data_IF_949610474385
#
_entry.id   IF_949610474385
#
_cell.length_a   1.000
_cell.length_b   1.000
_cell.length_c   1.000
_cell.angle_alpha   90.00
_cell.angle_beta   90.00
_cell.angle_gamma   90.00
#
_symmetry.space_group_name_H-M   'P 1'
#
loop_
_entity.id
_entity.type
_entity.pdbx_description
1 polymer ?
#
# COMPACT_ATOMS: atom_id res chain seq x y z
N UNK A 1 -55.74 32.92 29.22
CA UNK A 1 -56.22 31.69 27.63
C UNK A 1 -56.82 32.57 26.72
N UNK A 2 -56.83 32.19 25.42
CA UNK A 2 -55.79 31.79 24.89
C UNK A 2 -55.20 32.32 23.60
N UNK A 3 -53.90 32.07 23.04
CA UNK A 3 -53.70 31.16 22.57
C UNK A 3 -53.01 31.43 20.66
N UNK A 4 -52.15 30.47 20.08
CA UNK A 4 -51.88 30.23 18.77
C UNK A 4 -50.87 31.18 17.82
N UNK A 5 -49.72 30.51 17.76
CA UNK A 5 -49.29 29.58 17.63
C UNK A 5 -47.72 29.57 16.82
N UNK A 6 -46.86 28.21 17.84
CA UNK A 6 -45.53 27.86 17.25
C UNK A 6 -45.45 27.40 15.83
N UNK A 7 -44.86 27.96 15.04
CA UNK A 7 -44.03 27.63 13.65
C UNK A 7 -43.66 25.88 13.47
N UNK A 8 -44.33 25.39 13.07
CA UNK A 8 -43.79 24.05 12.77
C UNK A 8 -42.59 24.30 12.58
N UNK A 9 -41.93 23.57 13.16
CA UNK A 9 -40.11 23.39 12.84
C UNK A 9 -40.69 22.02 11.86
N UNK A 10 -40.73 22.19 10.91
CA UNK A 10 -41.04 20.80 9.27
C UNK A 10 -39.39 20.55 9.35
N UNK A 11 -39.67 19.05 10.28
CA UNK A 11 -38.92 17.81 9.88
C UNK A 11 -38.58 17.80 8.56
N UNK A 12 -37.78 18.30 8.16
CA UNK A 12 -37.28 18.23 6.80
C UNK A 12 -36.37 16.81 6.67
N UNK A 13 -36.89 15.31 6.85
CA UNK A 13 -36.23 14.09 6.93
C UNK A 13 -35.04 14.44 6.27
N UNK A 14 -33.60 14.69 6.95
CA UNK A 14 -32.40 14.77 6.04
C UNK A 14 -31.98 13.68 5.20
N UNK A 15 -32.34 14.08 4.10
CA UNK A 15 -31.88 12.71 2.99
C UNK A 15 -30.92 12.13 3.32
N UNK A 16 -31.24 10.67 3.18
CA UNK A 16 -29.98 9.57 3.54
C UNK A 16 -28.59 10.22 2.39
N UNK A 17 -27.71 10.16 3.01
CA UNK A 17 -26.66 10.45 2.77
C UNK A 17 -26.16 9.36 1.91
N UNK A 18 -26.05 9.15 0.70
CA UNK A 18 -25.86 8.03 -0.21
C UNK A 18 -24.54 7.94 -0.09
N UNK A 19 -24.19 6.96 0.99
CA UNK A 19 -22.55 6.28 0.99
C UNK A 19 -22.55 5.73 -0.45
N UNK A 20 -21.93 6.57 -1.66
CA UNK A 20 -21.24 5.89 -2.75
C UNK A 20 -19.81 5.13 -1.78
N UNK A 21 -19.80 3.75 -1.89
CA UNK A 21 -18.56 3.27 -1.63
C UNK A 21 -17.84 3.23 -2.67
N UNK A 22 -17.27 3.93 -3.36
CA UNK A 22 -16.04 3.91 -4.51
C UNK A 22 -15.32 2.61 -3.91
N UNK A 23 -14.74 1.99 -4.97
CA UNK A 23 -14.25 1.22 -4.63
C UNK A 23 -12.97 1.48 -5.41
N UNK A 24 -12.20 2.27 -4.89
CA UNK A 24 -11.06 2.76 -4.36
C UNK A 24 -10.02 2.02 -4.71
N UNK A 25 -8.84 2.02 -5.47
CA UNK A 25 -7.75 1.18 -5.53
C UNK A 25 -6.88 1.51 -4.53
N UNK A 26 -6.62 0.53 -3.77
CA UNK A 26 -5.68 0.64 -2.41
C UNK A 26 -4.20 1.58 -3.17
N UNK A 27 -4.21 1.46 -3.94
CA UNK A 27 -3.18 2.81 -4.31
C UNK A 27 -3.58 4.23 -4.15
N UNK A 28 -4.81 4.42 -4.13
CA UNK A 28 -5.60 5.46 -3.76
C UNK A 28 -5.44 5.85 -2.20
N UNK A 29 -5.26 4.93 -1.51
CA UNK A 29 -4.99 4.95 -0.28
C UNK A 29 -4.15 6.01 0.45
N UNK A 30 -3.25 6.39 -0.86
CA UNK A 30 -1.88 7.08 -0.77
C UNK A 30 -2.39 8.64 -1.44
N UNK A 31 -3.20 9.37 -0.12
CA UNK A 31 -4.07 10.29 -0.17
C UNK A 31 -3.00 11.39 -0.56
N UNK A 32 -3.60 12.75 -1.24
CA UNK A 32 -2.44 13.54 -1.74
C UNK A 32 -2.27 14.82 -0.21
N UNK A 33 -2.60 14.51 0.94
CA UNK A 33 -2.59 14.76 2.30
C UNK A 33 -1.32 14.40 2.73
N UNK A 34 -1.40 12.87 2.54
CA UNK A 34 -0.14 12.05 2.98
C UNK A 34 1.15 12.29 2.10
N UNK A 35 1.38 12.27 0.85
CA UNK A 35 1.93 12.86 0.16
C UNK A 35 2.63 14.39 0.36
N UNK A 36 1.63 15.10 0.77
CA UNK A 36 2.41 16.48 1.09
C UNK A 36 2.79 16.65 2.13
N UNK A 37 2.18 15.70 3.08
CA UNK A 37 3.08 15.51 4.52
C UNK A 37 4.34 15.66 4.45
N UNK A 38 4.58 14.10 3.52
CA UNK A 38 5.88 13.60 3.51
C UNK A 38 7.35 14.49 2.56
N UNK A 39 6.66 15.59 1.66
CA UNK A 39 7.02 16.45 0.98
C UNK A 39 7.54 17.16 1.45
N UNK A 40 6.83 17.61 2.68
CA UNK A 40 6.76 18.69 3.44
C UNK A 40 7.94 18.37 4.26
N UNK A 41 7.97 17.14 5.05
CA UNK A 41 9.42 17.08 5.96
C UNK A 41 10.36 17.17 5.11
N UNK A 42 10.56 16.28 3.66
CA UNK A 42 11.81 16.89 2.96
C UNK A 42 11.90 18.34 2.24
N UNK A 43 11.42 19.14 3.05
CA UNK A 43 11.32 20.73 2.34
C UNK A 43 10.78 20.94 1.32
N UNK A 44 10.05 20.23 1.03
CA UNK A 44 9.20 20.49 -0.43
C UNK A 44 7.81 21.32 -0.34
N UNK A 45 8.05 22.49 -0.81
CA UNK A 45 6.62 23.32 -0.45
C UNK A 45 5.72 23.33 -1.81
N UNK A 46 5.93 23.12 -2.89
CA UNK A 46 4.95 23.18 -4.06
C UNK A 46 5.88 21.22 -4.87
N UNK A 47 4.30 20.71 -5.53
CA UNK A 47 4.20 19.71 -5.73
C UNK A 47 3.18 19.66 -6.92
N UNK A 48 3.91 19.73 -8.45
CA UNK A 48 3.07 19.23 -9.43
C UNK A 48 1.33 18.11 -9.14
N UNK A 49 1.00 17.96 -10.02
CA UNK A 49 -0.01 17.38 -9.73
C UNK A 49 0.30 15.75 -10.46
N UNK A 50 1.29 15.76 -11.56
CA UNK A 50 1.91 14.63 -12.22
C UNK A 50 2.15 13.61 -10.86
N UNK A 51 3.03 14.23 -9.97
CA UNK A 51 3.40 13.97 -9.02
C UNK A 51 2.83 12.73 -7.97
N UNK A 52 1.68 13.19 -7.71
CA UNK A 52 0.72 12.77 -7.09
C UNK A 52 0.69 11.32 -7.66
N UNK A 53 0.43 10.99 -9.09
CA UNK A 53 0.03 9.54 -10.00
C UNK A 53 1.52 9.26 -10.00
N UNK A 54 3.06 10.02 -9.67
CA UNK A 54 3.71 8.66 -10.21
C UNK A 54 4.35 8.58 -8.59
N UNK A 55 4.19 8.82 -7.54
CA UNK A 55 4.48 8.92 -6.04
C UNK A 55 3.24 7.61 -5.45
N UNK A 56 2.71 7.24 -6.42
CA UNK A 56 1.10 6.26 -5.92
C UNK A 56 2.25 4.65 -7.01
N UNK A 57 2.58 5.00 -7.55
CA UNK A 57 2.87 4.40 -8.26
C UNK A 57 4.68 3.28 -7.88
N UNK A 58 5.60 4.13 -7.17
CA UNK A 58 6.87 3.62 -6.75
C UNK A 58 6.54 2.40 -5.40
N UNK A 59 5.88 2.27 -4.69
CA UNK A 59 5.62 0.86 -4.03
C UNK A 59 5.39 -0.36 -4.84
N UNK A 60 4.51 0.06 -5.76
CA UNK A 60 4.19 -0.84 -6.68
C UNK A 60 5.53 -1.53 -7.57
N UNK A 61 6.10 -0.11 -8.57
CA UNK A 61 7.16 -0.56 -9.46
C UNK A 61 8.68 -1.07 -8.52
N UNK A 62 8.54 -0.38 -7.40
CA UNK A 62 9.93 -0.99 -6.35
C UNK A 62 9.57 -2.53 -6.29
N UNK A 63 8.59 -3.23 -5.60
CA UNK A 63 7.70 -4.75 -5.59
C UNK A 63 7.96 -5.57 -7.05
N UNK A 64 7.78 -4.80 -7.87
CA UNK A 64 8.07 -5.67 -9.53
C UNK A 64 9.65 -5.66 -9.30
N UNK A 65 10.31 -4.48 -9.07
CA UNK A 65 11.71 -4.71 -8.80
C UNK A 65 12.29 -6.05 -8.27
N UNK A 66 11.88 -6.01 -7.16
CA UNK A 66 12.03 -6.94 -6.01
C UNK A 66 12.08 -8.12 -6.41
N UNK A 67 10.55 -8.43 -6.68
CA UNK A 67 10.27 -9.58 -7.75
C UNK A 67 11.08 -10.10 -9.04
N UNK A 68 11.21 -9.22 -9.43
CA UNK A 68 11.98 -9.66 -10.75
C UNK A 68 13.62 -10.03 -10.58
N UNK A 69 14.05 -9.84 -9.52
CA UNK A 69 15.21 -9.94 -9.13
C UNK A 69 16.33 -8.37 -9.30
N UNK A 70 15.83 -7.37 -9.95
CA UNK A 70 16.62 -6.14 -9.83
C UNK A 70 16.58 -5.65 -8.67
N UNK A 71 18.12 -5.34 -9.02
CA UNK A 71 19.03 -4.15 -7.99
C UNK A 71 18.24 -3.11 -8.14
N UNK A 72 17.66 -2.45 -7.08
CA UNK A 72 17.38 -0.84 -7.26
C UNK A 72 18.62 0.15 -6.44
N UNK A 73 18.39 1.32 -7.46
CA UNK A 73 19.22 2.08 -7.12
C UNK A 73 19.42 2.56 -5.43
N UNK A 74 18.09 2.79 -4.75
CA UNK A 74 17.62 2.69 -3.33
C UNK A 74 18.97 1.85 -2.50
N UNK A 75 18.16 0.46 -2.82
CA UNK A 75 19.13 -0.59 -1.93
C UNK A 75 20.09 -0.62 -1.88
N UNK A 76 20.61 -0.15 -3.55
CA UNK A 76 22.36 -0.03 -3.72
C UNK A 76 23.11 1.20 -2.90
N UNK A 77 22.45 2.29 -2.71
CA UNK A 77 22.74 3.21 -1.76
C UNK A 77 22.32 3.27 -0.35
N UNK A 78 21.05 1.94 0.08
CA UNK A 78 21.33 1.84 1.49
C UNK A 78 22.38 0.67 2.18
N UNK A 79 22.78 -0.22 0.80
CA UNK A 79 23.98 -1.22 1.15
C UNK A 79 25.14 -0.34 1.09
N UNK A 80 25.65 0.23 0.43
CA UNK A 80 26.77 1.40 0.42
C UNK A 80 26.66 1.92 1.92
N UNK A 81 25.87 3.05 2.26
CA UNK A 81 25.93 3.52 3.47
C UNK A 81 25.67 2.79 4.85
N UNK A 82 25.23 1.45 4.65
CA UNK A 82 24.52 0.26 5.81
C UNK A 82 25.95 -0.36 5.86
N UNK A 83 26.88 -0.42 5.41
CA UNK A 83 27.80 -1.98 5.64
C UNK A 83 29.23 -1.27 5.46
N UNK A 84 29.89 -1.43 6.42
CA UNK A 84 31.37 -0.42 6.66
C UNK A 84 32.07 -1.56 5.22
N UNK A 85 33.06 -0.26 4.39
CA UNK A 85 33.76 -0.32 3.13
C UNK A 85 35.01 -1.14 3.38
N UNK A 86 35.01 -2.49 3.36
CA UNK A 86 36.29 -3.04 3.32
C UNK A 86 36.95 -2.26 2.40
N UNK A 87 38.31 -2.40 2.56
CA UNK A 87 39.68 -1.91 1.94
C UNK A 87 39.52 -2.83 0.67
N UNK A 88 39.60 -2.16 -0.37
CA UNK A 88 39.91 -2.53 -1.62
C UNK A 88 41.14 -3.84 -1.56
N UNK A 89 40.78 -5.07 -1.99
CA UNK A 89 42.18 -6.23 -2.17
C UNK A 89 41.79 -7.07 -1.03
N UNK A 90 40.86 -6.88 -0.01
CA UNK A 90 40.71 -7.73 1.03
C UNK A 90 39.29 -8.37 0.90
N UNK A 91 39.45 -9.86 0.93
CA UNK A 91 37.59 -10.74 0.96
C UNK A 91 37.27 -10.02 2.12
N UNK A 92 35.99 -9.30 2.46
CA UNK A 92 35.12 -8.99 3.29
C UNK A 92 34.60 -9.80 3.84
N UNK A 93 35.57 -9.64 5.70
CA UNK A 93 35.03 -11.21 6.73
C UNK A 93 33.42 -10.91 7.21
N UNK A 94 33.26 -10.14 5.93
CA UNK A 94 31.06 -10.62 6.15
C UNK A 94 30.20 -11.15 4.81
N UNK A 95 29.99 -11.50 4.94
CA UNK A 95 28.85 -12.25 3.50
C UNK A 95 27.40 -11.64 4.43
N UNK A 96 26.99 -11.52 3.26
CA UNK A 96 25.65 -10.42 3.00
C UNK A 96 24.55 -11.69 3.27
N UNK A 97 23.82 -12.26 3.97
CA UNK A 97 22.73 -13.01 3.67
C UNK A 97 20.89 -12.39 3.00
N UNK A 98 21.08 -13.46 1.85
CA UNK A 98 19.65 -12.91 1.31
C UNK A 98 18.87 -14.10 1.07
N UNK A 99 17.97 -13.32 0.97
CA UNK A 99 16.75 -14.42 0.74
C UNK A 99 16.56 -15.15 -0.87
N UNK A 100 16.96 -13.84 -1.50
CA UNK A 100 16.71 -14.90 -3.02
C UNK A 100 17.91 -15.26 -3.66
N UNK A 101 18.12 -15.73 -4.64
CA UNK A 101 19.77 -15.76 -4.87
C UNK A 101 20.05 -15.25 -6.37
N UNK A 102 18.70 -15.12 -6.47
CA UNK A 102 19.15 -14.38 -8.18
C UNK A 102 19.34 -12.32 -7.63
N UNK A 103 18.94 -12.17 -6.49
CA UNK A 103 19.15 -10.58 -6.07
C UNK A 103 20.50 -10.93 -5.46
N UNK A 104 20.81 -11.57 -5.04
CA UNK A 104 21.94 -11.91 -4.34
C UNK A 104 23.27 -11.89 -5.50
N UNK A 105 23.03 -12.55 -6.57
CA UNK A 105 23.52 -12.72 -7.25
C UNK A 105 23.85 -10.89 -8.51
N UNK A 106 23.32 -10.05 -8.42
CA UNK A 106 23.12 -9.08 -8.83
C UNK A 106 24.00 -8.01 -8.00
N UNK A 107 23.67 -8.25 -6.19
CA UNK A 107 24.20 -7.62 -5.72
C UNK A 107 25.90 -7.64 -5.74
N UNK A 108 26.37 -9.30 -5.66
CA UNK A 108 27.59 -9.43 -5.93
C UNK A 108 28.20 -8.79 -7.17
N UNK A 109 27.28 -8.77 -7.85
CA UNK A 109 28.29 -8.34 -9.40
C UNK A 109 28.50 -6.66 -9.53
N UNK A 110 27.27 -6.21 -8.78
CA UNK A 110 27.74 -4.37 -9.12
C UNK A 110 28.54 -4.16 -7.86
N UNK A 111 27.96 -4.46 -6.40
CA UNK A 111 28.75 -3.64 -5.02
C UNK A 111 30.04 -5.26 -4.51
N UNK A 112 30.28 -5.81 -5.47
CA UNK A 112 31.40 -6.66 -5.34
C UNK A 112 31.35 -7.39 -3.44
N UNK A 113 30.17 -7.31 -3.29
CA UNK A 113 29.92 -7.56 -1.63
C UNK A 113 29.61 -9.70 -1.67
N UNK A 114 30.36 -10.51 -1.19
CA UNK A 114 29.98 -11.84 -0.94
C UNK A 114 28.56 -12.24 -0.12
N UNK A 115 27.59 -11.90 -0.96
CA UNK A 115 26.17 -12.44 -0.97
C UNK A 115 26.34 -14.37 -0.65
N UNK A 116 25.33 -14.91 -0.13
CA UNK A 116 25.09 -16.34 0.31
C UNK A 116 23.66 -16.45 0.33
N UNK A 117 23.21 -17.79 0.56
CA UNK A 117 21.44 -17.68 -0.03
C UNK A 117 21.66 -19.40 0.65
N UNK A 118 21.85 -19.27 1.81
CA UNK A 118 21.93 -20.90 2.66
C UNK A 118 20.58 -21.55 3.29
N UNK A 119 20.17 -22.26 3.88
CA UNK A 119 18.77 -22.60 4.04
C UNK A 119 18.87 -22.11 5.77
N UNK A 120 20.01 -22.10 6.04
CA UNK A 120 20.23 -21.58 7.78
C UNK A 120 19.99 -19.96 7.76
N UNK A 121 20.52 -19.37 6.68
CA UNK A 121 19.63 -18.10 6.46
C UNK A 121 18.45 -17.53 6.39
N UNK A 122 17.30 -18.36 5.48
CA UNK A 122 16.33 -18.79 5.44
C UNK A 122 15.55 -18.74 6.80
N UNK A 123 16.02 -19.46 7.43
CA UNK A 123 15.34 -20.09 8.74
C UNK A 123 16.13 -18.55 9.96
N UNK A 124 16.90 -18.11 9.48
CA UNK A 124 17.23 -17.26 10.50
C UNK A 124 16.12 -15.52 10.00
N UNK A 125 16.24 -15.69 8.68
CA UNK A 125 15.19 -14.86 8.10
C UNK A 125 13.84 -14.88 8.58
N UNK A 126 13.59 -16.37 8.73
CA UNK A 126 12.31 -16.46 9.15
C UNK A 126 11.71 -16.07 10.53
N UNK A 127 12.69 -16.39 11.30
CA UNK A 127 12.89 -15.79 13.08
C UNK A 127 12.57 -14.36 12.41
N UNK A 128 13.20 -13.41 12.58
CA UNK A 128 13.27 -12.40 12.38
C UNK A 128 11.56 -11.86 11.52
N UNK A 129 11.26 -12.50 10.67
CA UNK A 129 9.63 -11.74 10.43
C UNK A 129 8.72 -12.43 11.44
N UNK A 130 8.93 -13.60 12.22
CA UNK A 130 7.97 -13.58 13.29
C UNK A 130 8.18 -12.95 14.29
N UNK A 131 9.39 -12.01 14.52
CA UNK A 131 9.52 -11.68 15.92
C UNK A 131 9.64 -9.92 15.31
N UNK A 132 9.41 -9.37 14.32
CA UNK A 132 9.54 -8.35 13.37
C UNK A 132 8.64 -7.55 14.29
N UNK A 133 7.56 -7.51 15.36
CA UNK A 133 6.55 -6.57 16.08
C UNK A 133 7.45 -6.08 17.09
N UNK A 134 8.61 -6.79 17.50
CA UNK A 134 9.42 -6.77 19.03
C UNK A 134 10.58 -6.12 18.46
N UNK A 135 11.27 -6.23 17.03
CA UNK A 135 12.50 -5.44 16.90
C UNK A 135 12.28 -3.74 16.05
N UNK A 136 10.74 -3.72 16.16
CA UNK A 136 9.95 -2.28 15.50
C UNK A 136 9.18 -1.65 16.68
N UNK A 137 9.94 -1.17 17.75
CA UNK A 137 8.88 -0.37 19.07
C UNK A 137 8.76 0.61 19.02
N UNK A 138 8.66 1.16 17.51
CA UNK A 138 7.71 2.63 16.71
C UNK A 138 6.39 1.76 15.71
N UNK A 139 6.37 0.91 15.44
CA UNK A 139 5.33 0.39 14.48
C UNK A 139 3.84 -0.33 15.55
N UNK A 140 2.83 0.72 15.17
CA UNK A 140 1.51 0.00 15.67
C UNK A 140 1.48 -1.37 15.49
N UNK A 141 0.86 -2.05 15.84
CA UNK A 141 0.10 -3.74 15.41
C UNK A 141 -1.12 -3.49 14.70
N UNK A 142 -1.37 -4.33 13.81
CA UNK A 142 -2.09 -3.98 12.74
C UNK A 142 -1.80 -2.91 11.51
N UNK A 143 -1.00 -1.87 11.73
CA UNK A 143 -0.63 -1.27 10.19
C UNK A 143 0.10 -1.54 9.45
N UNK A 144 0.95 -2.70 9.94
CA UNK A 144 1.60 -3.62 9.05
C UNK A 144 1.01 -4.21 7.96
N UNK A 145 -0.12 -5.37 8.23
CA UNK A 145 -1.01 -6.02 7.95
C UNK A 145 -1.99 -5.07 6.88
N UNK A 146 -2.44 -4.13 6.95
CA UNK A 146 -3.10 -3.48 6.51
C UNK A 146 -2.62 -2.80 5.46
N UNK A 147 -0.90 -2.68 5.41
CA UNK A 147 -0.17 -2.01 4.76
C UNK A 147 0.42 -2.72 3.45
N UNK A 148 0.79 -4.67 4.01
CA UNK A 148 0.36 -5.74 3.32
C UNK A 148 -0.40 -6.21 2.53
N UNK A 149 -2.08 -5.91 2.71
CA UNK A 149 -3.00 -6.75 2.61
C UNK A 149 -3.51 -5.43 1.43
N UNK A 150 -2.79 -3.87 1.62
CA UNK A 150 -2.95 -2.72 0.28
C UNK A 150 -2.31 -3.23 -0.46
N UNK A 151 -0.78 -3.88 -0.35
CA UNK A 151 0.27 -3.70 -1.38
C UNK A 151 0.28 -5.39 -2.11
N UNK A 152 -0.54 -6.21 -1.34
CA UNK A 152 -1.06 -7.15 -2.15
C UNK A 152 -1.89 -7.08 -2.66
N UNK A 153 -2.69 -6.53 -2.52
CA UNK A 153 -4.29 -6.37 -3.78
C UNK A 153 -4.24 -5.40 -4.73
N UNK A 154 -3.35 -4.72 -4.54
CA UNK A 154 -2.37 -3.96 -5.68
C UNK A 154 -1.70 -4.75 -6.40
N UNK A 155 -0.61 -5.59 -6.29
CA UNK A 155 -0.31 -6.04 -7.29
C UNK A 155 -0.59 -7.23 -7.65
N UNK A 156 -1.86 -7.55 -7.53
CA UNK A 156 -2.07 -9.24 -7.92
C UNK A 156 -3.60 -8.63 -8.59
N UNK A 157 -4.32 -7.23 -8.74
CA UNK A 157 -4.94 -6.77 -9.81
C UNK A 157 -3.95 -6.16 -11.31
N UNK A 158 -2.81 -5.41 -10.65
CA UNK A 158 -2.16 -5.26 -11.73
C UNK A 158 -2.00 -6.24 -12.72
N UNK A 159 -0.68 -7.30 -12.17
CA UNK A 159 -0.70 -8.42 -12.77
C UNK A 159 -1.91 -9.03 -13.21
N UNK A 160 -3.36 -9.54 -12.65
CA UNK A 160 -4.16 -9.88 -12.99
C UNK A 160 -4.45 -9.03 -14.60
N UNK A 161 -4.70 -7.50 -15.00
CA UNK A 161 -5.28 -6.77 -15.51
C UNK A 161 -6.61 -6.44 -15.14
N UNK A 162 -7.22 -6.51 -13.85
CA UNK A 162 -7.91 -6.30 -13.52
C UNK A 162 -9.25 -5.32 -14.01
N UNK A 163 -10.04 -5.44 -15.05
CA UNK A 163 -10.82 -4.44 -15.68
C UNK A 163 -11.59 -4.14 -14.75
N UNK A 164 -11.62 -2.76 -14.41
CA UNK A 164 -13.00 -1.98 -13.56
C UNK A 164 -13.95 -1.81 -14.46
N UNK A 165 -14.34 -2.26 -15.84
CA UNK A 165 -15.04 -2.24 -16.56
C UNK A 165 -16.45 -3.39 -16.02
N UNK A 166 -15.23 -4.67 -16.32
CA UNK A 166 -16.19 -6.06 -15.71
C UNK A 166 -16.48 -6.29 -14.48
N UNK A 167 -16.81 -5.19 -13.29
CA UNK A 167 -17.42 -5.74 -12.32
C UNK A 167 -18.86 -5.42 -12.23
N UNK A 168 -19.19 -6.46 -12.37
CA UNK A 168 -20.94 -7.20 -12.50
C UNK A 168 -21.32 -6.25 -11.05
N UNK A 169 -20.74 -6.36 -10.01
CA UNK A 169 -21.34 -6.04 -8.45
C UNK A 169 -21.94 -4.69 -8.91
N UNK A 170 -22.13 -3.62 -9.43
CA UNK A 170 -22.29 -2.99 -9.82
C UNK A 170 -23.65 -2.89 -10.27
N UNK A 171 -24.23 -4.18 -11.17
CA UNK A 171 -25.18 -3.70 -11.68
C UNK A 171 -26.52 -5.05 -10.55
N UNK A 172 -25.56 -5.90 -10.34
CA UNK A 172 -26.41 -7.06 -9.25
C UNK A 172 -26.56 -6.25 -8.11
N UNK A 173 -26.21 -5.26 -7.41
CA UNK A 173 -26.49 -4.14 -6.35
C UNK A 173 -27.30 -3.09 -6.98
N UNK A 174 -27.48 -2.99 -7.89
CA UNK A 174 -28.46 -1.82 -8.90
C UNK A 174 -29.85 -2.84 -8.94
N UNK A 175 -29.87 -3.77 -9.37
CA UNK A 175 -30.68 -4.77 -9.11
C UNK A 175 -31.47 -4.85 -8.01
N UNK A 176 -31.22 -5.32 -7.25
CA UNK A 176 -31.02 -5.58 -5.86
C UNK A 176 -31.98 -4.10 -5.28
N UNK A 177 -31.12 -3.22 -5.53
CA UNK A 177 -31.94 -1.90 -4.38
C UNK A 177 -33.44 -1.79 -5.58
N UNK A 178 -33.29 -1.86 -7.03
CA UNK A 178 -34.72 -1.18 -7.56
C UNK A 178 -35.18 -2.24 -6.73
N UNK A 179 -35.31 -3.62 -7.16
CA UNK A 179 -36.16 -4.93 -6.10
C UNK A 179 -36.60 -4.56 -4.87
N UNK A 180 -35.74 -4.01 -4.10
CA UNK A 180 -36.33 -3.58 -3.04
C UNK A 180 -37.04 -2.33 -2.98
N UNK A 181 -36.72 -1.46 -3.46
CA UNK A 181 -37.52 0.12 -3.79
C UNK A 181 -39.00 -0.31 -4.34
N UNK A 182 -39.30 -1.58 -4.84
CA UNK A 182 -40.54 -1.73 -5.82
C UNK A 182 -41.26 -2.41 -4.66
N UNK A 183 -40.48 -3.32 -3.62
CA UNK A 183 -41.30 -4.00 -2.93
C UNK A 183 -41.65 -2.89 -1.52
N UNK A 184 -41.28 -1.86 -1.24
CA UNK A 184 -41.05 -0.48 -0.08
C UNK A 184 -42.17 0.67 -0.46
N UNK A 185 -42.40 0.55 -1.95
CA UNK A 185 -43.42 1.32 -2.30
C UNK A 185 -44.60 0.88 -2.63
N UNK A 186 -44.73 -0.30 -2.45
CA UNK A 186 -45.83 -1.29 -2.56
C UNK A 186 -46.60 -1.74 -1.28
N UNK A 187 -45.22 -1.52 -0.76
CA UNK A 187 -45.83 -1.92 1.51
C UNK A 187 -46.27 -0.53 1.58
N UNK A 188 -46.16 0.69 1.28
CA UNK A 188 -46.28 2.26 1.43
C UNK A 188 -47.89 2.19 0.68
N UNK A 189 -48.02 2.09 0.29
CA UNK A 189 -49.51 2.11 -0.61
C UNK A 189 -50.79 1.38 0.06
#
# INVERSE_FOLDING_TARGET
MPGRGKGGKGLGKGGAKRHRKVLRDNIQRITKPAIRRLAWRGGVKRISGIIYEETRGVPKIFLENVITGILTDELRNFLESSLPKGKEGKKAKYSLGVAEPKIGSQISEVTKIPCQSNEFILELLRGVRLHFDRFIESLKPHDLEKAQLGLGHSYSRAKVKFNVNRVDNMVIQAIFLLDTLDKDVNSFR
#
